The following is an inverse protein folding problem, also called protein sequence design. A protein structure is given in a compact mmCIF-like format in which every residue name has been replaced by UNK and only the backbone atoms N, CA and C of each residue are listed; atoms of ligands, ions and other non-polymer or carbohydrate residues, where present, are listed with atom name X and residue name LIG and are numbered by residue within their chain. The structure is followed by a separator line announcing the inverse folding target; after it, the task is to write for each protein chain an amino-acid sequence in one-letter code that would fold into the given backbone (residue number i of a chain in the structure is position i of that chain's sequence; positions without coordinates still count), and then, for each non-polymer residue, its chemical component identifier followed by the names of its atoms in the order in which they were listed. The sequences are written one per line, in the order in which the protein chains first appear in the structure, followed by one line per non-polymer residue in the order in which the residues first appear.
data_IF_094422337271
#
_entry.id   IF_094422337271
#
_cell.length_a   1.000
_cell.length_b   1.000
_cell.length_c   1.000
_cell.angle_alpha   90.00
_cell.angle_beta   90.00
_cell.angle_gamma   90.00
#
_symmetry.space_group_name_H-M   'P 1'
#
loop_
_entity.id
_entity.type
_entity.pdbx_description
1 polymer ?
#
# COMPACT_ATOMS: atom_id res chain seq x y z
N UNK A 1 -17.87 43.89 13.77
CA UNK A 1 -17.45 42.26 12.90
C UNK A 1 -15.68 42.53 12.42
N UNK A 2 -15.75 41.56 13.69
CA UNK A 2 -13.85 40.93 13.48
C UNK A 2 -13.52 40.16 12.02
N UNK A 3 -12.74 40.53 11.31
CA UNK A 3 -12.68 39.58 10.42
C UNK A 3 -11.67 38.27 10.75
N UNK A 4 -12.16 37.44 10.42
CA UNK A 4 -11.66 35.90 10.65
C UNK A 4 -10.61 36.30 9.96
N UNK A 5 -9.05 36.06 10.26
CA UNK A 5 -8.15 35.52 10.31
C UNK A 5 -8.25 34.24 9.02
N UNK A 6 -8.08 33.95 7.81
CA UNK A 6 -7.81 33.40 7.02
C UNK A 6 -6.37 33.09 6.92
N UNK A 7 -5.97 32.54 7.77
CA UNK A 7 -4.26 31.90 7.02
C UNK A 7 -3.81 31.42 7.91
N UNK A 8 -4.01 30.06 8.33
CA UNK A 8 -3.52 29.17 8.93
C UNK A 8 -3.78 27.65 8.37
N UNK A 9 -3.71 27.42 7.26
CA UNK A 9 -3.61 26.30 6.70
C UNK A 9 -1.61 25.57 6.94
N UNK A 10 -1.77 24.59 7.34
CA UNK A 10 -0.12 24.45 8.03
C UNK A 10 0.51 23.91 6.62
N UNK A 11 1.49 24.78 5.94
CA UNK A 11 2.22 25.53 4.94
C UNK A 11 2.38 23.91 4.33
N UNK A 12 1.87 24.56 3.24
CA UNK A 12 1.80 23.01 1.52
C UNK A 12 3.52 22.20 1.86
N UNK A 13 4.12 21.26 2.12
CA UNK A 13 5.49 20.78 1.95
C UNK A 13 5.79 20.93 1.00
N UNK A 14 6.62 21.84 0.85
CA UNK A 14 7.55 22.19 -0.77
C UNK A 14 7.56 20.87 -1.23
N UNK A 15 7.85 20.71 -2.85
CA UNK A 15 8.24 19.75 -3.38
C UNK A 15 8.70 18.44 -2.78
N UNK A 16 8.20 17.62 -1.95
CA UNK A 16 8.99 16.93 -1.04
C UNK A 16 8.41 15.24 -1.73
N UNK A 17 9.22 14.44 -1.88
CA UNK A 17 8.97 12.78 -2.07
C UNK A 17 7.88 12.23 -0.72
N UNK A 18 7.13 11.60 -1.62
CA UNK A 18 5.82 11.14 -0.51
C UNK A 18 6.35 9.50 -1.07
N UNK A 19 6.50 8.87 0.40
CA UNK A 19 7.14 7.51 1.13
C UNK A 19 6.28 6.98 1.20
N UNK A 20 5.78 5.64 0.04
CA UNK A 20 4.38 4.72 0.81
C UNK A 20 5.69 3.51 1.21
N UNK A 21 4.80 2.77 2.64
CA UNK A 21 5.67 1.56 2.86
C UNK A 21 4.26 0.33 2.98
N UNK A 22 4.78 -0.40 2.69
CA UNK A 22 3.80 -1.38 2.90
C UNK A 22 3.88 -2.81 1.79
N UNK A 23 3.10 -3.55 1.96
CA UNK A 23 3.33 -5.18 1.14
C UNK A 23 3.19 -4.91 -0.35
N UNK A 24 4.45 -5.39 -0.57
CA UNK A 24 3.93 -5.80 -2.13
C UNK A 24 3.77 -7.21 -2.82
N UNK A 25 2.45 -7.24 -3.69
CA UNK A 25 1.60 -8.55 -3.87
C UNK A 25 2.08 -8.55 -5.47
N UNK A 26 1.50 -9.93 -5.95
CA UNK A 26 0.66 -10.15 -7.17
C UNK A 26 -0.38 -10.28 -7.53
N UNK A 27 -1.24 -9.28 -7.79
CA UNK A 27 -2.52 -9.10 -7.98
C UNK A 27 -2.60 -9.61 -9.77
N UNK A 28 -3.65 -10.61 -9.74
CA UNK A 28 -4.45 -10.84 -10.85
C UNK A 28 -5.89 -10.07 -10.35
N UNK A 29 -6.10 -9.59 -11.66
CA UNK A 29 -7.23 -8.85 -11.78
C UNK A 29 -8.35 -9.74 -12.96
N UNK A 30 -8.91 -9.72 -12.16
CA UNK A 30 -10.19 -10.61 -12.95
C UNK A 30 -11.45 -9.61 -13.31
N UNK A 31 -11.90 -9.84 -14.75
CA UNK A 31 -13.36 -9.48 -15.08
C UNK A 31 -14.37 -9.81 -15.36
N UNK A 32 -15.10 -9.41 -14.56
CA UNK A 32 -16.60 -10.40 -15.19
C UNK A 32 -17.88 -9.97 -15.11
N UNK A 33 -19.08 -10.80 -15.77
CA UNK A 33 -19.79 -9.96 -16.23
C UNK A 33 -20.72 -10.02 -14.97
N UNK A 34 -21.08 -10.83 -14.15
CA UNK A 34 -21.49 -11.26 -12.64
C UNK A 34 -20.74 -12.45 -12.18
N UNK A 35 -20.38 -12.10 -10.73
CA UNK A 35 -19.78 -12.93 -9.40
C UNK A 35 -20.49 -14.10 -9.97
N UNK A 36 -20.67 -15.27 -9.97
CA UNK A 36 -21.34 -16.67 -9.77
C UNK A 36 -22.25 -16.92 -8.19
N UNK A 37 -22.94 -17.36 -8.46
CA UNK A 37 -23.59 -18.00 -7.23
C UNK A 37 -23.04 -19.40 -6.39
N UNK A 38 -23.13 -19.35 -5.42
CA UNK A 38 -22.41 -20.83 -5.20
C UNK A 38 -22.45 -21.97 -5.85
N UNK A 39 -21.92 -22.39 -5.86
CA UNK A 39 -22.00 -23.95 -7.17
C UNK A 39 -21.74 -23.22 -8.94
N UNK A 40 -22.07 -22.31 -9.21
CA UNK A 40 -22.54 -21.65 -10.30
C UNK A 40 -20.77 -21.45 -11.52
N UNK A 41 -20.70 -20.98 -12.29
CA UNK A 41 -19.83 -20.31 -12.99
C UNK A 41 -20.31 -19.16 -14.04
N UNK A 42 -19.08 -18.31 -14.38
CA UNK A 42 -19.13 -17.14 -15.21
C UNK A 42 -18.05 -17.13 -16.36
N UNK A 43 -18.17 -16.48 -17.25
CA UNK A 43 -17.16 -16.30 -18.26
C UNK A 43 -16.51 -15.12 -17.48
N UNK A 44 -14.75 -15.48 -18.12
CA UNK A 44 -13.91 -13.87 -17.80
C UNK A 44 -13.91 -13.42 -18.80
N UNK A 45 -14.44 -11.93 -18.71
CA UNK A 45 -14.33 -11.30 -20.20
C UNK A 45 -12.32 -10.54 -20.11
N UNK A 46 -11.65 -10.36 -19.09
CA UNK A 46 -10.61 -9.75 -18.83
C UNK A 46 -9.63 -10.45 -17.72
N UNK A 47 -8.42 -10.80 -17.87
CA UNK A 47 -7.79 -11.81 -16.94
C UNK A 47 -6.35 -10.31 -17.25
N UNK A 48 -6.06 -9.72 -15.98
CA UNK A 48 -4.81 -9.18 -15.64
C UNK A 48 -3.63 -9.45 -14.63
N UNK A 49 -2.06 -9.68 -15.33
CA UNK A 49 -1.47 -9.86 -14.16
C UNK A 49 -1.27 -8.16 -13.95
N UNK A 50 -0.52 -7.88 -12.61
CA UNK A 50 -0.12 -6.87 -12.03
C UNK A 50 0.61 -7.04 -11.00
N UNK A 51 1.03 -5.87 -10.20
CA UNK A 51 1.33 -5.46 -8.75
C UNK A 51 0.14 -4.75 -8.02
N UNK A 52 0.34 -5.19 -6.80
CA UNK A 52 -0.78 -4.83 -6.43
C UNK A 52 -0.60 -4.53 -4.31
N UNK A 53 -1.20 -4.87 -3.29
CA UNK A 53 -1.36 -4.14 -2.28
C UNK A 53 -1.55 -2.13 -2.08
N UNK A 54 -2.29 -1.64 -1.55
CA UNK A 54 -2.64 -0.21 -0.75
C UNK A 54 -1.62 0.43 -1.64
N UNK A 55 -0.33 0.26 -0.16
CA UNK A 55 0.79 0.99 -0.97
C UNK A 55 1.46 1.18 -2.09
N UNK A 56 1.60 -0.28 -2.44
CA UNK A 56 2.12 -0.01 -3.88
C UNK A 56 1.73 0.19 -5.21
N UNK A 57 -0.20 0.14 -4.85
CA UNK A 57 -0.91 0.86 -6.27
C UNK A 57 -0.47 2.69 -5.89
N UNK A 58 -0.61 2.62 -5.02
CA UNK A 58 -0.67 4.60 -4.29
C UNK A 58 1.03 4.92 -4.99
N UNK A 59 1.58 4.23 -4.26
CA UNK A 59 3.14 4.14 -4.84
C UNK A 59 3.12 4.67 -6.61
N UNK A 60 2.45 3.97 -6.89
CA UNK A 60 2.28 3.62 -8.51
C UNK A 60 1.66 4.72 -9.60
N UNK A 61 0.75 4.91 -9.02
CA UNK A 61 -0.25 5.94 -9.22
C UNK A 61 0.60 7.48 -9.34
N UNK A 62 0.52 7.51 -7.88
CA UNK A 62 1.85 8.68 -8.02
C UNK A 62 2.98 8.76 -8.63
N UNK A 63 3.29 7.95 -8.91
CA UNK A 63 4.47 7.80 -10.17
C UNK A 63 4.24 8.08 -11.66
N UNK A 64 3.08 7.52 -11.85
CA UNK A 64 2.08 7.37 -13.01
C UNK A 64 2.06 9.31 -13.41
N UNK A 65 1.59 9.72 -12.53
CA UNK A 65 1.25 11.05 -12.29
C UNK A 65 2.51 12.22 -12.11
N UNK A 66 3.48 12.04 -11.98
CA UNK A 66 4.98 12.43 -12.13
C UNK A 66 4.91 12.93 -10.99
N UNK A 67 4.17 12.53 -10.02
CA UNK A 67 4.69 12.67 -8.20
C UNK A 67 5.68 12.19 -8.17
N UNK A 68 6.73 13.22 -7.37
CA UNK A 68 7.90 12.14 -6.87
C UNK A 68 7.71 11.23 -5.81
N UNK A 69 7.84 9.92 -6.09
CA UNK A 69 7.43 8.62 -4.88
C UNK A 69 8.40 7.70 -5.26
N UNK A 70 8.32 7.15 -3.34
CA UNK A 70 9.41 6.26 -3.23
C UNK A 70 8.14 5.04 -2.52
N UNK A 71 8.78 3.77 -2.88
CA UNK A 71 8.28 2.46 -2.32
C UNK A 71 8.92 1.91 -1.66
N UNK A 72 8.84 1.64 -0.36
CA UNK A 72 9.19 0.65 0.65
C UNK A 72 8.49 -0.42 0.92
N UNK A 73 8.99 -1.58 0.27
CA UNK A 73 8.09 -2.72 0.02
C UNK A 73 8.42 -4.05 1.05
N UNK A 74 7.82 -4.81 1.26
CA UNK A 74 7.86 -6.00 1.85
C UNK A 74 8.30 -6.51 0.87
N UNK A 75 9.45 -7.81 1.46
CA UNK A 75 10.18 -8.64 0.78
C UNK A 75 9.34 -9.60 -0.16
N UNK A 76 9.80 -10.20 -1.25
CA UNK A 76 9.40 -10.98 -2.38
C UNK A 76 9.58 -12.71 -2.24
N UNK A 77 8.86 -13.90 -2.06
CA UNK A 77 9.50 -14.91 -2.24
C UNK A 77 10.75 -15.32 -3.30
N UNK A 78 11.58 -16.34 -3.33
CA UNK A 78 11.85 -16.53 -4.73
C UNK A 78 11.23 -17.92 -5.48
N UNK A 79 10.04 -17.73 -5.34
CA UNK A 79 9.02 -17.84 -6.06
C UNK A 79 8.48 -17.60 -7.71
N UNK A 80 7.70 -18.07 -8.48
CA UNK A 80 7.31 -17.67 -9.97
C UNK A 80 6.27 -16.52 -9.87
N UNK A 81 5.75 -16.23 -8.50
CA UNK A 81 4.84 -15.01 -7.96
C UNK A 81 5.52 -13.66 -7.56
N UNK A 82 6.73 -14.04 -7.13
CA UNK A 82 7.63 -13.21 -7.25
C UNK A 82 8.74 -12.60 -8.00
N UNK A 83 8.85 -13.65 -8.94
CA UNK A 83 9.64 -13.13 -10.44
C UNK A 83 8.47 -12.45 -11.53
N UNK A 84 7.50 -12.92 -11.16
CA UNK A 84 6.13 -12.21 -11.97
C UNK A 84 5.99 -10.58 -11.55
N UNK A 85 5.79 -10.25 -10.12
CA UNK A 85 5.81 -9.41 -9.82
C UNK A 85 6.96 -7.81 -9.58
N UNK A 86 8.34 -8.72 -9.81
CA UNK A 86 9.31 -7.97 -9.78
C UNK A 86 8.98 -7.86 -11.53
N UNK A 87 9.03 -8.33 -12.66
CA UNK A 87 9.03 -8.12 -13.87
C UNK A 87 8.36 -6.86 -14.38
N UNK A 88 6.67 -7.12 -13.54
CA UNK A 88 5.18 -6.32 -13.33
C UNK A 88 5.90 -4.98 -13.11
N UNK A 89 6.71 -4.81 -12.04
CA UNK A 89 7.05 -3.83 -10.96
C UNK A 89 8.07 -3.07 -12.10
N UNK A 90 8.97 -3.53 -12.62
CA UNK A 90 9.68 -3.17 -13.47
C UNK A 90 9.70 -2.64 -14.86
N UNK A 91 8.70 -3.21 -15.46
CA UNK A 91 7.89 -3.11 -16.73
C UNK A 91 6.92 -1.42 -16.56
N UNK A 92 6.69 -1.91 -15.05
CA UNK A 92 5.75 -0.03 -15.17
C UNK A 92 6.60 0.99 -14.88
N UNK A 93 7.62 0.61 -14.98
CA UNK A 93 8.75 1.98 -14.42
C UNK A 93 8.67 2.34 -12.95
N UNK A 94 8.16 1.89 -12.07
CA UNK A 94 8.30 2.05 -10.51
C UNK A 94 9.57 1.66 -9.94
N UNK A 95 10.09 3.44 -9.85
CA UNK A 95 11.87 2.94 -9.35
C UNK A 95 11.76 2.74 -7.54
N UNK A 96 11.77 1.04 -7.48
CA UNK A 96 11.42 0.31 -6.01
C UNK A 96 13.20 -0.79 -6.03
N UNK A 97 13.33 -1.00 -5.37
CA UNK A 97 14.25 -1.95 -5.14
C UNK A 97 13.49 -3.00 -3.86
N UNK A 98 13.14 -4.63 -4.74
CA UNK A 98 12.56 -5.45 -4.15
C UNK A 98 13.78 -6.55 -3.76
N UNK A 99 13.59 -6.81 -2.16
CA UNK A 99 14.05 -7.92 -1.75
C UNK A 99 13.50 -8.83 -1.90
N UNK A 100 14.52 -10.26 -2.76
CA UNK A 100 13.92 -11.55 -2.58
C UNK A 100 14.74 -12.21 -1.36
N UNK A 101 13.46 -12.78 -0.67
CA UNK A 101 13.62 -13.74 0.35
C UNK A 101 12.97 -15.21 0.14
N UNK A 102 14.21 -15.90 0.27
CA UNK A 102 13.88 -17.73 -0.33
C UNK A 102 13.00 -17.77 1.24
N UNK A 103 13.12 -17.59 2.30
CA UNK A 103 12.18 -17.54 3.41
C UNK A 103 11.16 -17.43 3.16
N UNK A 104 10.61 -16.76 2.40
CA UNK A 104 9.08 -16.65 2.58
C UNK A 104 8.16 -16.97 1.21
N UNK A 105 6.73 -16.82 1.32
CA UNK A 105 6.05 -16.61 0.09
C UNK A 105 5.71 -15.75 -0.55
N UNK A 106 5.63 -15.38 -1.78
CA UNK A 106 4.95 -13.65 -2.28
C UNK A 106 3.24 -14.03 -2.00
N UNK A 107 2.77 -12.79 -1.36
CA UNK A 107 1.57 -12.08 -1.18
C UNK A 107 1.18 -12.85 -2.76
N UNK A 108 0.32 -13.19 -3.05
CA UNK A 108 -1.00 -13.30 -4.04
C UNK A 108 -2.17 -12.83 -3.65
N UNK A 109 -2.83 -12.29 -4.05
CA UNK A 109 -4.02 -11.77 -4.27
C UNK A 109 -5.09 -11.71 -5.71
N UNK A 110 -6.08 -12.36 -5.51
CA UNK A 110 -7.04 -12.28 -6.77
C UNK A 110 -8.04 -11.14 -6.37
N UNK A 111 -8.66 -10.27 -7.68
CA UNK A 111 -9.21 -9.15 -7.38
C UNK A 111 -10.42 -9.82 -8.58
N UNK A 112 -11.65 -9.94 -8.15
CA UNK A 112 -12.93 -9.87 -9.18
C UNK A 112 -13.51 -9.07 -9.48
N UNK A 113 -13.59 -8.27 -10.01
CA UNK A 113 -14.56 -7.07 -11.13
C UNK A 113 -15.84 -7.16 -11.49
N UNK A 114 -17.06 -6.33 -11.25
CA UNK A 114 -17.69 -6.61 -12.24
C UNK A 114 -18.04 -5.13 -12.86
N UNK A 115 -18.83 -5.31 -13.93
CA UNK A 115 -19.22 -4.03 -14.22
C UNK A 115 -19.34 -2.85 -13.50
N UNK A 116 -20.11 -2.98 -12.47
CA UNK A 116 -20.74 -2.02 -11.50
C UNK A 116 -19.68 -1.73 -10.59
N UNK A 117 -18.27 -1.86 -10.68
CA UNK A 117 -17.65 -1.41 -10.03
C UNK A 117 -17.34 -2.04 -8.57
N UNK A 118 -18.02 -2.92 -8.43
CA UNK A 118 -18.17 -3.66 -6.98
C UNK A 118 -17.30 -4.76 -7.29
N UNK A 119 -16.21 -5.30 -6.04
CA UNK A 119 -15.24 -5.65 -6.06
C UNK A 119 -15.31 -7.24 -5.19
N UNK A 120 -14.70 -8.63 -5.10
CA UNK A 120 -14.20 -9.24 -4.43
C UNK A 120 -13.14 -9.84 -4.52
N UNK A 121 -12.64 -10.05 -3.20
CA UNK A 121 -10.61 -10.15 -3.25
C UNK A 121 -10.55 -11.67 -2.24
N UNK A 122 -9.54 -12.24 -2.90
CA UNK A 122 -9.12 -13.21 -2.26
C UNK A 122 -7.45 -12.52 -1.90
N UNK A 123 -6.71 -13.09 -0.99
CA UNK A 123 -5.55 -13.05 -0.50
C UNK A 123 -5.03 -13.86 0.52
N UNK A 124 -3.74 -14.27 -0.25
CA UNK A 124 -2.81 -15.08 0.83
C UNK A 124 -1.73 -14.64 1.62
N UNK A 125 -1.88 -14.06 2.83
CA UNK A 125 -0.46 -13.29 3.57
C UNK A 125 -0.32 -13.90 4.57
N UNK A 126 0.91 -14.12 4.88
CA UNK A 126 1.86 -15.11 6.02
C UNK A 126 2.41 -13.93 7.13
N UNK A 127 2.37 -14.60 8.34
CA UNK A 127 3.23 -13.88 9.41
C UNK A 127 4.75 -13.64 8.93
N UNK A 128 5.36 -14.25 8.07
CA UNK A 128 6.85 -14.32 8.08
C UNK A 128 7.09 -13.53 7.21
N UNK A 129 5.99 -13.09 5.64
CA UNK A 129 6.56 -12.09 4.83
C UNK A 129 6.19 -10.39 5.60
N UNK A 130 4.91 -10.61 6.44
CA UNK A 130 4.77 -9.07 7.23
C UNK A 130 6.26 -8.79 7.56
N UNK A 131 6.61 -9.77 8.46
CA UNK A 131 7.31 -9.48 9.55
C UNK A 131 9.14 -8.96 8.54
N UNK A 132 9.19 -9.25 7.38
CA UNK A 132 10.33 -8.55 6.44
C UNK A 132 9.78 -6.74 6.56
N UNK A 133 8.24 -6.48 6.52
CA UNK A 133 8.60 -5.12 6.62
C UNK A 133 9.18 -4.32 8.27
N UNK A 134 9.45 -4.97 9.25
CA UNK A 134 10.08 -4.59 10.22
C UNK A 134 11.47 -4.76 9.96
N UNK A 135 12.22 -5.44 8.69
CA UNK A 135 13.51 -5.44 8.51
C UNK A 135 13.86 -4.35 7.69
N UNK A 136 12.99 -3.27 7.26
CA UNK A 136 13.13 -2.62 6.02
C UNK A 136 13.49 -1.52 6.49
N UNK A 137 14.62 -0.44 6.07
CA UNK A 137 15.63 0.37 5.53
C UNK A 137 14.14 1.81 5.32
N UNK A 138 14.34 2.41 6.80
CA UNK A 138 13.60 3.69 6.60
C UNK A 138 13.96 5.07 6.66
N UNK A 139 15.86 5.02 6.30
CA UNK A 139 16.35 6.44 6.39
C UNK A 139 15.90 7.06 5.23
N UNK A 140 14.49 6.45 4.26
CA UNK A 140 14.59 7.75 3.47
C UNK A 140 13.70 7.93 4.11
N UNK A 141 12.66 8.05 5.28
CA UNK A 141 11.64 8.79 5.41
C UNK A 141 12.49 10.70 6.09
N UNK A 142 13.38 10.10 6.97
CA UNK A 142 14.16 11.52 7.30
C UNK A 142 13.76 13.05 6.28
N UNK A 143 13.49 12.85 4.92
CA UNK A 143 13.26 13.73 4.09
C UNK A 143 11.67 13.82 3.58
N UNK A 144 10.80 13.06 3.81
CA UNK A 144 9.83 12.76 2.80
C UNK A 144 9.05 13.98 3.57
N UNK A 145 8.08 14.37 2.32
CA UNK A 145 7.37 15.48 2.50
C UNK A 145 5.89 15.03 3.13
N UNK A 146 6.02 13.16 3.01
CA UNK A 146 4.23 12.59 3.57
C UNK A 146 4.66 11.00 3.53
N UNK A 147 4.33 10.68 4.81
CA UNK A 147 4.37 8.49 4.82
C UNK A 147 3.04 8.75 4.44
N UNK A 148 3.04 7.31 3.61
CA UNK A 148 1.79 6.58 3.32
C UNK A 148 1.61 5.60 3.81
N UNK A 149 0.64 5.08 4.50
CA UNK A 149 0.60 3.57 5.15
C UNK A 149 -0.87 3.39 5.17
N UNK A 150 -0.67 1.59 5.03
CA UNK A 150 -2.30 1.14 5.28
C UNK A 150 -2.21 -0.02 6.48
N UNK A 151 -3.45 0.11 6.65
CA UNK A 151 -4.02 -0.92 8.20
C UNK A 151 -3.85 -2.24 7.95
N UNK A 152 -4.21 -3.10 6.65
CA UNK A 152 -3.87 -4.38 6.29
C UNK A 152 -2.62 -4.64 6.81
N UNK A 153 -1.62 -4.42 7.15
CA UNK A 153 0.10 -4.35 7.27
C UNK A 153 0.03 -4.69 8.61
N UNK A 154 -1.24 -4.38 9.40
CA UNK A 154 -0.84 -4.34 11.00
C UNK A 154 -0.15 -3.52 11.96
N UNK A 155 0.79 -4.21 13.44
CA UNK A 155 1.20 -3.70 13.56
C UNK A 155 2.52 -3.04 12.95
N UNK A 156 3.00 -3.78 12.02
CA UNK A 156 4.25 -3.73 10.87
C UNK A 156 4.12 -2.33 10.58
N UNK A 157 2.89 -1.36 10.57
CA UNK A 157 2.90 0.30 10.07
C UNK A 157 3.32 0.89 11.40
N UNK A 158 3.45 0.61 12.22
CA UNK A 158 3.80 1.38 13.84
C UNK A 158 5.29 2.12 13.53
N UNK A 159 6.74 1.09 13.48
CA UNK A 159 7.76 1.97 13.22
C UNK A 159 7.65 2.90 12.13
N UNK A 160 7.69 2.82 10.89
CA UNK A 160 7.69 4.04 10.35
C UNK A 160 6.73 4.91 10.54
N UNK A 161 5.42 4.99 11.05
CA UNK A 161 4.47 6.08 11.48
C UNK A 161 5.11 6.67 12.57
N UNK A 162 6.08 6.37 13.42
CA UNK A 162 6.38 6.81 14.88
C UNK A 162 7.79 7.17 14.31
N UNK A 163 8.83 6.58 13.49
CA UNK A 163 9.81 7.41 12.81
C UNK A 163 9.58 8.67 12.21
N UNK A 164 8.75 8.37 11.56
CA UNK A 164 7.95 9.98 10.66
C UNK A 164 7.20 11.28 11.82
N UNK A 165 6.58 10.44 12.77
CA UNK A 165 6.17 11.27 13.01
C UNK A 165 7.62 12.03 13.88
N UNK A 166 8.32 11.45 14.98
CA UNK A 166 9.67 11.97 15.37
C UNK A 166 10.22 12.84 14.48
N UNK A 167 10.57 12.18 13.03
CA UNK A 167 10.89 13.34 12.03
C UNK A 167 10.37 14.40 11.47
N UNK A 168 9.44 15.22 11.94
CA UNK A 168 8.34 16.10 11.87
C UNK A 168 7.30 15.56 10.25
N UNK A 169 7.06 14.05 9.86
CA UNK A 169 6.69 14.12 8.65
C UNK A 169 5.23 13.36 8.67
N UNK A 170 4.37 14.03 7.98
CA UNK A 170 3.22 14.22 8.40
C UNK A 170 3.01 12.13 7.69
N UNK A 171 2.26 11.99 8.43
CA UNK A 171 1.45 10.48 8.18
C UNK A 171 0.17 10.35 7.66
N UNK A 172 0.21 9.97 6.40
CA UNK A 172 -1.44 9.68 5.66
C UNK A 172 -2.00 8.07 5.83
N UNK A 173 -2.64 7.87 6.42
CA UNK A 173 -3.33 6.67 6.94
C UNK A 173 -4.82 6.12 6.01
N UNK A 174 -3.93 5.41 5.60
CA UNK A 174 -6.07 4.54 5.06
C UNK A 174 -6.13 3.48 5.81
N UNK A 175 -7.26 3.58 6.16
CA UNK A 175 -7.85 3.00 7.53
C UNK A 175 -9.05 2.29 6.85
N UNK A 176 -9.61 2.19 5.70
CA UNK A 176 -10.74 1.56 5.26
C UNK A 176 -11.67 1.15 6.28
N UNK A 177 -12.10 -0.04 6.41
CA UNK A 177 -13.07 -0.69 7.54
C UNK A 177 -12.43 -0.90 8.35
N UNK A 178 -11.08 -0.80 9.24
CA UNK A 178 -11.03 -0.63 11.02
C UNK A 178 -11.47 0.64 11.66
N UNK A 179 -12.14 1.65 11.20
CA UNK A 179 -12.34 2.45 12.02
C UNK A 179 -13.14 2.64 13.03
N UNK A 180 -13.98 1.10 13.29
CA UNK A 180 -14.49 0.79 14.60
C UNK A 180 -13.48 -0.12 15.36
N UNK A 181 -12.12 -0.51 14.86
CA UNK A 181 -11.37 -1.23 16.42
C UNK A 181 -10.32 -0.45 16.99
N UNK A 182 -11.15 -0.29 18.17
CA UNK A 182 -10.48 1.11 19.35
C UNK A 182 -9.16 0.49 19.27
N UNK A 183 -8.81 -0.87 19.71
CA UNK A 183 -7.10 -1.40 20.03
C UNK A 183 -6.85 -1.22 18.98
N UNK A 184 -6.41 -0.96 17.85
CA UNK A 184 -6.03 -0.32 16.43
C UNK A 184 -5.62 0.98 16.79
N UNK A 185 -7.03 1.81 16.44
CA UNK A 185 -7.10 3.39 16.71
C UNK A 185 -6.67 3.79 17.75
N UNK A 186 -6.17 3.16 19.13
CA UNK A 186 -5.37 3.69 19.83
C UNK A 186 -3.78 3.40 19.52
N UNK A 187 -3.24 2.40 18.56
CA UNK A 187 -1.81 2.45 18.70
C UNK A 187 -1.58 3.17 17.44
N UNK A 188 -2.24 3.75 16.48
CA UNK A 188 -2.02 4.23 15.10
C UNK A 188 -2.13 5.67 15.03
N UNK A 189 -3.58 6.43 15.88
CA UNK A 189 -4.09 7.39 16.05
C UNK A 189 -3.07 8.80 16.13
N UNK A 190 -2.18 7.99 17.76
CA UNK A 190 -1.39 9.21 17.67
C UNK A 190 -0.20 9.45 16.70
N UNK A 191 0.23 8.83 15.75
CA UNK A 191 1.12 9.13 14.66
C UNK A 191 0.25 9.57 13.60
N UNK A 192 -0.87 9.70 13.44
CA UNK A 192 -1.90 9.82 11.70
C UNK A 192 -1.77 11.25 12.05
N UNK A 193 -2.09 12.18 10.83
CA UNK A 193 -1.89 13.11 10.65
C UNK A 193 -3.18 13.44 9.68
N UNK A 194 -3.42 12.64 8.72
CA UNK A 194 -4.34 12.79 7.92
C UNK A 194 -5.46 10.57 7.80
N UNK A 195 -6.64 10.78 7.78
CA UNK A 195 -7.05 9.23 7.46
C UNK A 195 -8.23 9.50 6.51
#
# INVERSE_FOLDING_TARGET
MQQLNEDQSPGRPSNGEVVCFGVLSYLQLMVVDQVPVYNGGTPISQLTDSFGDDAAIVAGMLHQWGQESKFIPSAVGEDDLGKKVVATVKSFGLPVEVNINPGVTTVAELSIADPSGARTYFYKRTPELLATLDAADLTQLGNAAYLYVDWYDGDHILRPMEQASRSGVPVFLNLESQYANEELLSKIVPYTTVC
#
